data_IF_195807313961
#
_entry.id   IF_195807313961
#
_cell.length_a   1.000
_cell.length_b   1.000
_cell.length_c   1.000
_cell.angle_alpha   90.00
_cell.angle_beta   90.00
_cell.angle_gamma   90.00
#
_symmetry.space_group_name_H-M   'P 1'
#
loop_
_entity.id
_entity.type
_entity.pdbx_description
1 polymer ?
#
# COMPACT_ATOMS: atom_id res chain seq x y z
N UNK A 1 -36.68 -5.54 -0.25
CA UNK A 1 -37.39 -6.87 0.90
C UNK A 1 -36.16 -6.68 2.15
N UNK A 2 -36.50 -6.02 3.20
CA UNK A 2 -35.58 -5.73 4.39
C UNK A 2 -35.18 -7.26 4.95
N UNK A 3 -34.24 -8.05 5.23
CA UNK A 3 -33.81 -9.07 5.90
C UNK A 3 -33.46 -8.84 6.99
N UNK A 4 -34.23 -8.83 8.59
CA UNK A 4 -33.98 -8.31 9.85
C UNK A 4 -33.10 -9.52 10.23
N UNK A 5 -32.45 -10.39 9.79
CA UNK A 5 -31.42 -11.36 9.96
C UNK A 5 -29.68 -10.69 10.34
N UNK A 6 -29.67 -9.86 9.21
CA UNK A 6 -28.47 -9.47 9.78
C UNK A 6 -28.18 -8.56 11.14
N UNK A 7 -29.24 -7.63 11.39
CA UNK A 7 -29.19 -7.03 12.36
C UNK A 7 -29.39 -7.83 13.60
N UNK A 8 -29.44 -9.59 13.75
CA UNK A 8 -29.45 -9.98 15.21
C UNK A 8 -27.98 -10.62 15.17
N UNK A 9 -26.93 -10.99 13.90
CA UNK A 9 -26.07 -11.05 14.51
C UNK A 9 -24.83 -10.11 14.69
N UNK A 10 -25.08 -8.77 15.03
CA UNK A 10 -24.24 -7.92 15.31
C UNK A 10 -24.35 -7.63 16.61
N UNK A 11 -25.43 -8.11 17.30
CA UNK A 11 -25.60 -7.84 18.75
C UNK A 11 -25.30 -8.97 19.44
N UNK A 12 -24.97 -10.09 19.14
CA UNK A 12 -24.61 -11.13 19.76
C UNK A 12 -22.93 -11.27 19.80
N UNK A 13 -22.20 -10.82 18.84
CA UNK A 13 -20.45 -10.32 18.69
C UNK A 13 -20.24 -9.36 19.75
N UNK A 14 -20.72 -8.20 19.79
CA UNK A 14 -20.87 -7.21 20.98
C UNK A 14 -21.06 -7.70 22.22
N UNK A 15 -21.93 -8.78 22.45
CA UNK A 15 -22.44 -9.66 23.86
C UNK A 15 -21.57 -10.52 24.87
N UNK A 16 -20.62 -10.90 23.72
CA UNK A 16 -19.63 -12.21 23.55
C UNK A 16 -18.12 -11.55 24.26
N UNK A 17 -17.70 -10.19 23.64
CA UNK A 17 -17.11 -9.67 23.45
C UNK A 17 -16.85 -8.95 25.55
N UNK A 18 -17.68 -8.73 26.14
CA UNK A 18 -17.96 -7.84 27.55
C UNK A 18 -17.64 -9.32 28.36
N UNK A 19 -17.30 -10.21 28.01
CA UNK A 19 -17.16 -11.49 29.16
C UNK A 19 -15.34 -11.97 29.29
N UNK A 20 -14.91 -11.86 28.13
CA UNK A 20 -13.29 -11.67 28.18
C UNK A 20 -12.64 -10.22 28.37
N UNK A 21 -11.90 -9.67 29.10
CA UNK A 21 -11.16 -8.63 29.20
C UNK A 21 -10.22 -8.08 28.23
N UNK A 22 -10.43 -7.96 27.03
CA UNK A 22 -10.18 -6.56 26.01
C UNK A 22 -10.33 -5.22 26.51
N UNK A 23 -9.51 -4.61 26.19
CA UNK A 23 -9.82 -3.26 26.60
C UNK A 23 -10.32 -2.81 24.83
N UNK A 24 -11.80 -2.53 24.92
CA UNK A 24 -12.22 -2.05 24.06
C UNK A 24 -11.96 -0.66 23.86
N UNK A 25 -10.75 -0.31 22.53
CA UNK A 25 -10.51 0.90 21.89
C UNK A 25 -11.36 1.32 21.50
N UNK A 26 -12.37 2.23 22.27
CA UNK A 26 -13.16 3.04 21.50
C UNK A 26 -12.44 4.21 20.57
N UNK A 27 -11.93 4.09 19.58
CA UNK A 27 -11.63 4.98 18.84
C UNK A 27 -12.48 6.24 18.54
N UNK A 28 -12.98 7.34 18.45
CA UNK A 28 -14.04 8.04 17.98
C UNK A 28 -14.07 7.50 16.42
N UNK A 29 -15.64 7.55 15.78
CA UNK A 29 -15.64 7.37 14.53
C UNK A 29 -15.15 8.46 13.82
N UNK A 30 -14.90 8.70 12.24
CA UNK A 30 -14.81 9.51 11.36
C UNK A 30 -16.06 10.67 11.42
N UNK A 31 -15.72 11.47 11.34
CA UNK A 31 -16.84 12.74 11.04
C UNK A 31 -16.81 13.41 9.78
N UNK A 32 -18.15 13.35 9.14
CA UNK A 32 -18.06 14.21 8.22
C UNK A 32 -18.25 15.30 8.43
N UNK A 33 -17.18 16.34 7.66
CA UNK A 33 -16.92 17.87 7.62
C UNK A 33 -17.35 18.68 6.45
N UNK A 34 -17.24 17.90 5.38
CA UNK A 34 -17.91 18.38 4.39
C UNK A 34 -18.04 17.82 2.75
N UNK A 35 -19.29 18.36 2.12
CA UNK A 35 -19.52 17.45 1.09
C UNK A 35 -19.83 18.26 -0.25
N UNK A 36 -19.10 17.63 -1.14
CA UNK A 36 -19.42 18.62 -2.37
C UNK A 36 -20.22 17.54 -3.31
N UNK A 37 -20.96 18.24 -3.76
CA UNK A 37 -21.94 17.67 -5.22
C UNK A 37 -20.55 17.89 -6.64
N UNK A 38 -20.09 17.03 -7.22
CA UNK A 38 -18.99 17.09 -8.12
C UNK A 38 -20.08 16.65 -9.52
N UNK A 39 -20.53 18.27 -10.61
CA UNK A 39 -21.35 17.52 -11.16
C UNK A 39 -21.35 16.71 -12.11
N UNK A 40 -20.77 15.27 -12.15
CA UNK A 40 -20.49 14.47 -13.32
C UNK A 40 -19.90 13.32 -12.67
N UNK A 41 -20.75 12.23 -13.08
CA UNK A 41 -20.98 10.79 -12.47
C UNK A 41 -19.55 10.03 -13.12
N UNK A 42 -18.43 9.76 -12.87
CA UNK A 42 -17.09 9.09 -12.82
C UNK A 42 -16.02 9.94 -13.21
N UNK A 43 -14.76 9.42 -13.17
CA UNK A 43 -13.40 10.14 -13.69
C UNK A 43 -12.87 10.72 -13.01
N UNK A 44 -13.27 11.08 -11.39
CA UNK A 44 -11.77 11.79 -10.18
C UNK A 44 -10.99 10.33 -10.83
N UNK A 45 -9.52 10.82 -11.05
CA UNK A 45 -8.52 9.30 -11.04
C UNK A 45 -7.66 9.44 -9.63
N UNK A 46 -7.37 10.97 -9.70
CA UNK A 46 -6.61 10.83 -8.23
C UNK A 46 -6.28 12.20 -7.29
N UNK A 47 -6.41 12.46 -6.17
CA UNK A 47 -6.25 13.29 -5.83
C UNK A 47 -4.94 14.14 -4.68
N UNK A 48 -5.14 14.92 -4.02
CA UNK A 48 -3.66 15.56 -3.70
C UNK A 48 -3.90 16.65 -3.00
N UNK A 49 -3.17 17.06 -1.44
CA UNK A 49 -3.74 18.21 -0.93
C UNK A 49 -2.39 18.99 -0.65
N UNK A 50 -3.31 20.15 -1.31
CA UNK A 50 -1.79 21.85 -1.36
C UNK A 50 -1.16 22.34 -0.27
N UNK A 51 -2.09 22.05 0.96
CA UNK A 51 -1.73 22.38 2.09
C UNK A 51 -2.55 23.89 2.28
N UNK A 52 -2.85 23.81 3.51
CA UNK A 52 -3.76 25.29 4.51
C UNK A 52 -5.33 24.61 4.31
N UNK A 53 -5.54 23.20 3.88
CA UNK A 53 -7.02 22.30 4.41
C UNK A 53 -7.17 22.72 2.76
N UNK A 54 -6.46 23.00 1.86
CA UNK A 54 -7.09 23.22 0.27
C UNK A 54 -6.16 21.74 -0.65
N UNK A 55 -7.09 21.30 -1.73
CA UNK A 55 -6.59 20.43 -2.41
C UNK A 55 -6.93 20.31 -3.87
N UNK A 56 -6.15 19.53 -4.20
CA UNK A 56 -6.13 19.18 -6.02
C UNK A 56 -6.78 17.69 -6.24
N UNK A 57 -7.58 17.98 -7.63
CA UNK A 57 -7.72 17.08 -8.16
C UNK A 57 -7.98 15.98 -9.65
N UNK A 58 -7.59 15.78 -10.63
CA UNK A 58 -7.41 15.36 -11.51
C UNK A 58 -8.65 14.36 -11.93
N UNK A 59 -9.26 14.84 -13.30
CA UNK A 59 -10.32 14.33 -13.99
C UNK A 59 -9.78 14.08 -15.23
N UNK A 60 -10.20 12.88 -15.70
CA UNK A 60 -10.46 12.19 -17.03
C UNK A 60 -11.61 12.65 -17.97
N UNK A 61 -12.05 13.38 -18.50
CA UNK A 61 -13.77 13.72 -19.28
C UNK A 61 -13.86 12.38 -20.72
N UNK A 62 -14.76 11.64 -20.06
CA UNK A 62 -14.99 10.66 -21.24
C UNK A 62 -15.79 11.05 -22.70
N UNK A 63 -16.36 12.33 -22.34
CA UNK A 63 -16.91 13.38 -23.52
C UNK A 63 -15.65 13.96 -24.03
N UNK A 64 -15.34 14.84 -23.34
CA UNK A 64 -13.99 15.76 -24.20
C UNK A 64 -12.69 15.02 -24.54
N UNK A 65 -12.62 13.73 -23.78
CA UNK A 65 -11.08 13.07 -24.02
C UNK A 65 -9.89 13.82 -23.37
N UNK A 66 -10.50 14.52 -22.51
CA UNK A 66 -9.15 15.95 -22.03
C UNK A 66 -8.77 15.86 -20.20
N UNK A 67 -7.87 15.96 -19.35
CA UNK A 67 -7.71 15.98 -18.23
C UNK A 67 -7.98 17.54 -18.12
N UNK A 68 -8.65 16.80 -16.67
CA UNK A 68 -8.95 18.35 -15.96
C UNK A 68 -8.50 18.81 -14.68
N UNK A 69 -7.63 19.75 -14.32
CA UNK A 69 -7.47 19.23 -12.65
C UNK A 69 -7.80 20.59 -11.98
N UNK A 70 -8.35 20.50 -10.98
CA UNK A 70 -9.34 21.28 -10.09
C UNK A 70 -8.50 21.92 -8.88
N UNK A 71 -8.28 22.68 -8.64
CA UNK A 71 -8.24 23.08 -6.95
C UNK A 71 -9.42 23.24 -6.24
N UNK A 72 -9.49 23.21 -5.15
CA UNK A 72 -10.36 24.20 -3.93
C UNK A 72 -9.80 24.19 -2.87
N UNK A 73 -10.46 24.59 -2.61
CA UNK A 73 -10.58 25.26 -0.94
C UNK A 73 -12.09 24.17 0.08
N UNK A 74 -11.13 24.39 1.54
CA UNK A 74 -11.72 23.39 2.52
C UNK A 74 -13.47 23.14 2.46
N UNK A 75 -13.63 24.69 1.75
CA UNK A 75 -14.78 24.71 1.71
C UNK A 75 -16.20 24.39 0.11
N UNK A 76 -15.14 24.05 -0.27
CA UNK A 76 -15.70 23.06 -2.10
C UNK A 76 -15.62 24.49 -3.02
N UNK A 77 -14.78 25.77 -2.65
CA UNK A 77 -15.18 26.60 -3.59
C UNK A 77 -13.81 25.92 -4.67
N UNK A 78 -14.22 25.98 -5.47
CA UNK A 78 -13.14 25.97 -7.34
C UNK A 78 -12.03 27.70 -6.87
N UNK A 79 -10.69 27.25 -6.78
CA UNK A 79 -9.87 28.09 -6.30
C UNK A 79 -9.23 28.25 -7.90
N UNK A 80 -9.16 27.30 -8.75
CA UNK A 80 -8.81 27.15 -9.91
C UNK A 80 -9.00 25.89 -10.74
N UNK A 81 -8.93 26.12 -11.92
CA UNK A 81 -9.09 24.61 -12.97
C UNK A 81 -8.22 25.06 -14.13
N UNK A 82 -7.12 23.99 -14.32
CA UNK A 82 -6.32 23.20 -15.68
C UNK A 82 -7.14 22.19 -16.27
N UNK A 83 -7.59 22.75 -18.01
CA UNK A 83 -7.88 21.78 -18.69
C UNK A 83 -6.74 21.33 -19.88
N UNK A 84 -6.32 20.24 -19.98
CA UNK A 84 -5.39 19.70 -21.60
C UNK A 84 -5.75 20.42 -22.14
N UNK A 85 -4.87 20.97 -23.25
CA UNK A 85 -5.24 21.53 -24.92
C UNK A 85 -5.55 19.88 -25.45
N UNK A 86 -4.89 19.27 -25.12
CA UNK A 86 -5.29 17.46 -26.21
C UNK A 86 -5.49 16.63 -25.57
N UNK A 87 -6.20 15.49 -26.45
CA UNK A 87 -6.81 14.64 -25.86
C UNK A 87 -5.64 13.73 -24.67
N UNK A 88 -6.03 13.98 -23.53
CA UNK A 88 -5.49 13.01 -22.61
C UNK A 88 -6.05 12.31 -21.70
N UNK A 89 -5.30 11.48 -20.85
CA UNK A 89 -5.87 10.50 -19.62
C UNK A 89 -4.81 10.81 -18.47
N UNK A 90 -5.43 10.95 -17.04
CA UNK A 90 -4.51 11.42 -16.04
C UNK A 90 -4.60 9.67 -15.40
N UNK A 91 -3.22 10.03 -15.11
CA UNK A 91 -2.49 8.44 -14.12
C UNK A 91 -2.49 8.79 -12.99
N UNK A 92 -2.24 10.15 -12.53
CA UNK A 92 -1.77 10.79 -11.32
C UNK A 92 -1.55 12.26 -11.29
N UNK A 93 -1.92 12.85 -9.91
CA UNK A 93 -1.43 14.01 -9.25
C UNK A 93 -0.64 14.47 -8.44
N UNK A 94 0.21 15.31 -8.00
CA UNK A 94 1.00 15.50 -6.87
C UNK A 94 1.21 16.57 -6.73
N UNK A 95 0.71 17.79 -5.66
CA UNK A 95 0.82 18.78 -4.83
C UNK A 95 2.10 18.80 -4.51
N UNK A 96 2.93 20.08 -4.90
CA UNK A 96 3.90 19.76 -4.18
C UNK A 96 4.39 21.79 -3.53
N UNK A 97 5.04 21.99 -2.80
CA UNK A 97 5.03 23.10 -2.27
C UNK A 97 5.31 24.39 -3.74
N UNK A 98 5.79 24.17 -4.62
CA UNK A 98 5.74 25.36 -5.77
C UNK A 98 4.83 24.80 -7.14
N UNK A 99 3.66 24.28 -6.70
CA UNK A 99 2.52 23.94 -7.30
C UNK A 99 1.68 22.66 -7.58
N UNK A 100 1.47 21.61 -8.74
CA UNK A 100 0.75 21.05 -9.15
C UNK A 100 1.17 20.19 -10.19
N UNK A 101 1.82 19.26 -10.07
CA UNK A 101 2.47 18.32 -10.96
C UNK A 101 1.40 17.32 -11.21
N UNK A 102 0.75 17.24 -12.71
CA UNK A 102 0.29 16.16 -13.25
C UNK A 102 0.60 15.14 -14.53
N UNK A 103 0.52 13.80 -13.98
CA UNK A 103 1.06 12.46 -14.99
C UNK A 103 0.02 12.35 -15.79
N UNK A 104 0.31 12.51 -17.00
CA UNK A 104 -0.55 12.63 -18.16
C UNK A 104 -0.47 11.58 -19.73
N UNK A 105 -1.02 11.25 -20.51
CA UNK A 105 -0.81 10.46 -21.65
C UNK A 105 -1.97 10.98 -22.60
N UNK A 106 -1.22 11.39 -23.98
CA UNK A 106 -2.41 11.09 -24.98
C UNK A 106 -3.51 9.86 -25.34
N UNK A 107 -4.61 9.98 -25.38
CA UNK A 107 -5.54 8.91 -25.61
C UNK A 107 -5.64 8.11 -26.97
N UNK A 108 -5.14 8.96 -28.11
CA UNK A 108 -5.26 8.82 -29.41
C UNK A 108 -4.37 7.63 -30.29
N UNK A 109 -4.80 6.85 -30.77
CA UNK A 109 -4.34 5.84 -31.02
C UNK A 109 -3.55 5.99 -32.47
N UNK A 110 -2.81 7.03 -32.73
CA UNK A 110 -1.73 7.69 -33.96
C UNK A 110 -0.43 7.04 -32.80
N UNK A 111 0.27 6.67 -32.97
CA UNK A 111 1.82 6.41 -32.76
C UNK A 111 2.83 7.30 -32.90
N UNK A 112 3.42 7.91 -31.85
CA UNK A 112 3.61 7.30 -30.73
C UNK A 112 2.95 7.85 -29.40
N UNK A 113 2.86 6.88 -28.16
CA UNK A 113 1.77 7.47 -27.10
C UNK A 113 3.08 8.17 -26.08
N UNK A 114 3.54 9.48 -25.86
CA UNK A 114 4.05 10.07 -24.69
C UNK A 114 3.67 10.48 -23.61
N UNK A 115 4.14 9.64 -22.21
CA UNK A 115 4.24 9.89 -20.81
C UNK A 115 4.29 11.27 -20.53
N UNK A 116 3.87 11.71 -20.12
CA UNK A 116 3.88 13.56 -20.07
C UNK A 116 3.80 13.74 -17.90
N UNK A 117 5.16 14.51 -17.86
CA UNK A 117 4.85 15.56 -16.38
C UNK A 117 4.18 16.49 -16.99
N UNK A 118 2.91 17.02 -16.54
CA UNK A 118 3.17 18.78 -16.80
C UNK A 118 3.66 19.20 -15.12
N UNK A 119 3.70 20.44 -14.92
CA UNK A 119 3.78 21.39 -13.69
C UNK A 119 2.79 22.81 -13.88
N UNK A 120 2.05 22.87 -12.92
CA UNK A 120 0.88 23.59 -12.84
C UNK A 120 1.49 24.73 -11.52
N UNK A 121 1.40 26.29 -11.92
CA UNK A 121 1.67 26.91 -10.70
C UNK A 121 0.24 27.05 -9.80
N UNK A 122 0.87 27.55 -8.65
CA UNK A 122 -0.21 27.80 -7.75
C UNK A 122 -1.56 28.30 -8.01
N UNK A 123 -1.83 28.91 -8.94
CA UNK A 123 -2.71 29.76 -9.89
C UNK A 123 -3.89 28.50 -10.76
N UNK A 124 -2.96 27.36 -11.12
CA UNK A 124 -3.24 26.43 -12.20
C UNK A 124 -2.78 26.81 -13.58
N UNK A 125 -1.84 27.92 -13.75
CA UNK A 125 -1.61 27.89 -15.32
C UNK A 125 -0.15 26.76 -15.47
N UNK A 126 -0.29 26.17 -16.59
CA UNK A 126 1.02 25.47 -16.72
C UNK A 126 2.29 26.07 -17.43
N UNK A 127 3.43 25.56 -16.44
CA UNK A 127 4.95 26.41 -16.73
C UNK A 127 5.38 25.48 -17.02
N UNK A 128 5.07 24.31 -16.67
CA UNK A 128 6.71 23.12 -17.77
C UNK A 128 5.89 22.04 -18.11
N UNK A 129 6.32 21.31 -19.26
CA UNK A 129 5.87 20.05 -19.58
C UNK A 129 7.25 19.46 -19.64
N UNK A 130 7.53 17.87 -19.34
CA UNK A 130 8.49 17.31 -19.70
C UNK A 130 8.09 16.05 -20.30
N UNK A 131 8.47 15.28 -21.29
CA UNK A 131 7.72 14.09 -21.75
C UNK A 131 9.30 13.42 -21.36
N UNK A 132 8.64 11.85 -20.74
CA UNK A 132 9.26 10.82 -19.96
C UNK A 132 9.76 9.64 -21.02
N UNK A 133 8.37 9.31 -21.47
CA UNK A 133 8.83 7.72 -22.31
C UNK A 133 7.71 8.11 -23.99
N UNK A 134 8.46 7.18 -24.79
CA UNK A 134 6.97 7.32 -26.10
C UNK A 134 6.97 5.62 -25.69
N UNK A 135 5.85 5.50 -26.42
CA UNK A 135 5.26 3.81 -26.17
C UNK A 135 4.38 3.63 -27.32
N UNK A 136 4.21 2.40 -27.99
CA UNK A 136 3.72 2.26 -29.23
C UNK A 136 2.25 1.78 -29.10
N UNK A 137 1.58 1.26 -27.77
CA UNK A 137 0.36 1.08 -27.37
C UNK A 137 0.70 0.99 -25.24
N UNK A 138 -0.23 1.98 -25.24
CA UNK A 138 -0.32 1.73 -23.44
C UNK A 138 -1.06 1.65 -23.01
N UNK A 139 -1.54 0.83 -21.87
CA UNK A 139 -2.23 0.68 -20.88
C UNK A 139 -2.41 1.81 -19.80
N UNK A 140 -3.67 2.38 -19.27
CA UNK A 140 -4.25 3.44 -18.38
C UNK A 140 -3.38 3.56 -17.44
N UNK A 141 -2.34 2.41 -17.01
CA UNK A 141 -1.82 2.30 -15.62
C UNK A 141 -0.11 2.94 -15.57
N UNK A 142 -0.57 3.89 -14.95
CA UNK A 142 0.93 5.09 -14.41
C UNK A 142 0.53 4.94 -13.04
N UNK A 143 0.91 5.68 -11.96
CA UNK A 143 1.01 6.34 -10.94
C UNK A 143 2.23 7.36 -10.47
N UNK A 144 2.15 7.98 -10.00
CA UNK A 144 2.91 9.43 -9.68
C UNK A 144 2.89 9.37 -7.78
N UNK A 145 4.31 9.29 -6.81
CA UNK A 145 3.99 9.36 -5.42
C UNK A 145 5.11 10.77 -5.14
N UNK A 146 4.76 10.96 -4.22
CA UNK A 146 5.97 11.76 -3.59
C UNK A 146 7.10 10.68 -2.97
N UNK A 147 8.39 11.55 -2.61
CA UNK A 147 9.57 10.85 -2.00
C UNK A 147 9.43 11.50 -0.46
N UNK A 148 10.41 10.60 0.70
CA UNK A 148 10.46 11.09 1.58
C UNK A 148 11.24 12.48 1.77
N UNK A 149 12.14 11.86 0.58
CA UNK A 149 13.50 13.32 0.38
C UNK A 149 12.80 14.91 -0.99
N UNK A 150 11.36 14.47 -0.95
CA UNK A 150 10.74 15.40 -1.54
C UNK A 150 10.90 15.50 -2.89
N UNK A 151 10.90 14.64 -3.77
CA UNK A 151 11.09 14.16 -4.95
C UNK A 151 10.12 13.48 -5.45
N UNK A 152 10.01 13.05 -6.92
CA UNK A 152 9.02 12.68 -6.93
C UNK A 152 9.39 11.33 -7.67
N UNK A 153 8.94 10.19 -7.73
CA UNK A 153 8.89 8.78 -8.36
C UNK A 153 7.39 9.05 -9.07
N UNK A 154 7.79 8.07 -10.64
CA UNK A 154 6.68 7.90 -11.62
C UNK A 154 7.11 6.43 -12.24
N UNK A 155 6.04 5.72 -12.61
CA UNK A 155 5.98 4.44 -12.68
C UNK A 155 4.43 4.11 -13.40
N UNK A 156 5.15 3.64 -14.89
CA UNK A 156 4.28 3.05 -15.69
C UNK A 156 4.10 1.83 -16.33
N UNK A 157 3.43 1.21 -17.00
CA UNK A 157 3.46 -0.10 -17.73
C UNK A 157 2.81 0.11 -18.96
N UNK A 158 3.71 0.08 -19.90
CA UNK A 158 3.52 0.23 -21.33
C UNK A 158 3.67 -1.54 -22.82
N UNK A 159 3.01 -1.53 -23.70
CA UNK A 159 3.18 -2.45 -24.45
C UNK A 159 4.15 -1.98 -25.78
N UNK A 160 4.81 -2.67 -26.40
CA UNK A 160 5.51 -2.85 -27.03
C UNK A 160 5.21 -3.78 -28.40
N UNK A 161 4.42 -3.28 -29.71
CA UNK A 161 3.99 -4.30 -30.93
C UNK A 161 5.37 -4.63 -31.34
N UNK A 162 5.88 -6.42 -31.38
CA UNK A 162 7.46 -6.57 -32.36
C UNK A 162 6.63 -7.40 -32.97
N UNK A 163 5.97 -7.05 -34.38
CA UNK A 163 5.67 -8.39 -35.44
C UNK A 163 4.28 -8.97 -34.60
N UNK A 164 3.83 -9.71 -34.33
CA UNK A 164 2.90 -10.39 -33.83
C UNK A 164 2.67 -10.87 -32.16
N UNK A 165 3.89 -10.23 -31.68
CA UNK A 165 4.28 -10.43 -30.05
C UNK A 165 3.68 -9.09 -29.68
N UNK A 166 3.24 -9.41 -28.22
CA UNK A 166 3.53 -8.14 -27.68
C UNK A 166 4.43 -8.07 -26.13
N UNK A 167 5.61 -7.11 -26.48
CA UNK A 167 6.27 -7.26 -25.20
C UNK A 167 5.74 -6.37 -24.45
N UNK A 168 5.83 -6.79 -22.93
CA UNK A 168 5.39 -5.70 -21.88
C UNK A 168 6.60 -4.95 -21.22
N UNK A 169 6.68 -3.65 -21.43
CA UNK A 169 7.27 -2.61 -20.61
C UNK A 169 7.11 -1.96 -19.43
N UNK A 170 7.89 -1.85 -18.36
CA UNK A 170 7.83 -0.99 -16.94
C UNK A 170 9.11 0.14 -17.08
N UNK A 171 8.20 1.13 -17.16
CA UNK A 171 9.17 2.04 -16.97
C UNK A 171 9.00 2.89 -15.47
N UNK A 172 9.84 3.48 -14.90
CA UNK A 172 9.84 4.23 -13.76
C UNK A 172 11.08 5.35 -13.43
N UNK A 173 10.87 6.19 -12.81
CA UNK A 173 11.97 7.33 -13.02
C UNK A 173 11.81 7.94 -11.71
N UNK A 174 12.70 8.93 -11.13
CA UNK A 174 12.72 9.75 -10.13
C UNK A 174 12.97 11.17 -10.93
N UNK A 175 11.81 11.96 -10.56
CA UNK A 175 12.06 13.55 -11.04
C UNK A 175 11.71 14.75 -9.79
N UNK A 176 12.92 15.63 -10.10
CA UNK A 176 12.82 16.57 -8.86
C UNK A 176 11.44 17.50 -9.10
N UNK A 177 10.70 17.90 -8.24
CA UNK A 177 9.44 19.30 -8.19
C UNK A 177 9.44 19.65 -9.33
N UNK A 178 11.12 20.33 -9.97
CA UNK A 178 10.70 20.98 -10.73
C UNK A 178 10.92 20.34 -12.13
N UNK A 179 10.46 18.90 -12.04
CA UNK A 179 10.58 18.37 -13.36
C UNK A 179 11.85 17.73 -13.97
N UNK A 180 12.96 17.84 -13.64
CA UNK A 180 14.15 17.41 -13.76
C UNK A 180 14.49 16.10 -13.39
N UNK A 181 14.31 15.51 -14.99
CA UNK A 181 14.62 13.45 -14.61
C UNK A 181 16.33 13.30 -13.65
N UNK A 182 16.01 12.97 -12.82
CA UNK A 182 17.47 12.35 -11.30
C UNK A 182 17.74 11.34 -12.33
N UNK A 183 16.68 10.14 -12.47
CA UNK A 183 17.25 8.81 -13.33
C UNK A 183 15.80 8.44 -13.55
N UNK A 184 15.87 7.17 -14.48
CA UNK A 184 14.70 6.50 -14.76
C UNK A 184 15.26 4.87 -15.40
N UNK A 185 14.48 3.86 -15.86
CA UNK A 185 14.93 2.92 -15.88
C UNK A 185 13.72 2.30 -16.38
N UNK A 186 13.95 1.53 -18.04
CA UNK A 186 13.29 0.70 -18.17
C UNK A 186 13.83 -0.40 -18.00
N UNK A 187 12.83 -2.06 -17.87
CA UNK A 187 12.62 -2.81 -18.06
C UNK A 187 11.39 -4.04 -19.09
N UNK A 188 11.82 -5.09 -20.48
CA UNK A 188 10.64 -6.14 -20.53
C UNK A 188 10.56 -7.02 -19.49
N UNK A 189 9.36 -6.44 -19.29
CA UNK A 189 8.35 -8.01 -18.56
C UNK A 189 7.77 -8.86 -18.82
N UNK A 190 8.11 -10.02 -19.70
CA UNK A 190 6.82 -10.56 -20.34
C UNK A 190 6.20 -11.68 -19.62
N UNK A 191 5.97 -11.62 -18.40
CA UNK A 191 5.23 -12.20 -17.42
C UNK A 191 4.28 -11.48 -16.43
N UNK A 192 5.09 -10.23 -15.67
CA UNK A 192 4.21 -9.65 -14.83
C UNK A 192 3.21 -7.96 -15.06
N UNK A 193 2.32 -8.32 -14.09
CA UNK A 193 1.63 -7.07 -14.37
C UNK A 193 2.09 -6.23 -12.71
N UNK A 194 2.57 -4.94 -13.46
CA UNK A 194 2.96 -3.99 -11.85
C UNK A 194 2.10 -3.24 -11.84
N UNK A 195 1.50 -2.85 -10.42
CA UNK A 195 0.52 -1.97 -10.41
C UNK A 195 1.11 -0.69 -9.61
N UNK A 196 1.67 -1.05 -8.59
CA UNK A 196 2.05 -0.05 -7.37
C UNK A 196 3.50 -0.11 -6.98
N UNK A 197 4.32 0.62 -6.47
CA UNK A 197 5.50 1.00 -6.07
C UNK A 197 5.26 1.77 -4.23
N UNK A 198 6.45 1.59 -3.63
CA UNK A 198 6.41 1.98 -2.71
C UNK A 198 7.89 2.37 -2.08
N UNK A 199 8.10 3.75 -1.50
CA UNK A 199 9.70 4.11 -0.83
C UNK A 199 9.94 2.77 -0.06
N UNK A 200 11.36 2.70 0.13
CA UNK A 200 11.77 1.51 1.22
C UNK A 200 12.68 2.53 2.61
N UNK A 201 12.16 1.37 3.68
CA UNK A 201 12.91 2.46 4.54
C UNK A 201 14.24 2.41 4.42
N UNK A 202 15.11 3.60 4.71
CA UNK A 202 16.53 3.16 4.30
C UNK A 202 17.10 3.55 2.73
N UNK A 203 16.01 4.02 2.00
CA UNK A 203 15.94 4.22 0.85
C UNK A 203 16.22 3.23 -0.60
N UNK A 204 15.66 3.62 -1.85
CA UNK A 204 15.29 2.48 -2.98
C UNK A 204 13.85 2.28 -2.65
N UNK A 205 12.89 1.99 -4.01
CA UNK A 205 11.89 1.22 -3.91
C UNK A 205 11.54 -0.12 -3.91
N UNK A 206 10.65 -0.64 -3.50
CA UNK A 206 9.69 -2.02 -3.74
C UNK A 206 8.81 -2.15 -4.63
N UNK A 207 8.83 -2.68 -5.59
CA UNK A 207 7.76 -2.49 -7.15
C UNK A 207 7.45 -3.73 -7.00
N UNK A 208 6.08 -3.64 -6.85
CA UNK A 208 4.84 -4.50 -7.20
C UNK A 208 4.67 -5.35 -8.22
N UNK A 209 4.40 -6.55 -8.08
CA UNK A 209 4.09 -7.58 -9.95
C UNK A 209 3.24 -8.32 -9.11
N UNK A 210 2.87 -8.51 -10.35
CA UNK A 210 1.59 -9.60 -10.23
C UNK A 210 2.56 -11.10 -9.46
N UNK A 211 3.87 -11.49 -10.19
CA UNK A 211 4.49 -12.68 -9.84
C UNK A 211 5.76 -12.50 -8.99
N UNK A 212 5.77 -11.33 -8.62
CA UNK A 212 7.49 -10.89 -8.09
C UNK A 212 7.32 -9.60 -7.13
N UNK A 213 7.98 -9.50 -6.41
CA UNK A 213 8.67 -8.03 -5.68
C UNK A 213 9.95 -8.34 -6.16
N UNK A 214 10.11 -7.15 -6.59
CA UNK A 214 11.38 -6.03 -7.36
C UNK A 214 11.92 -5.08 -5.65
N UNK A 215 12.85 -5.55 -5.87
CA UNK A 215 13.75 -4.71 -4.56
C UNK A 215 14.26 -3.59 -5.66
N UNK A 216 14.62 -2.43 -5.21
CA UNK A 216 15.70 -1.14 -5.90
C UNK A 216 16.76 -0.75 -4.90
N UNK A 217 17.69 -0.16 -5.31
CA UNK A 217 18.79 0.76 -4.45
C UNK A 217 17.87 2.33 -4.75
N UNK A 218 18.71 3.30 -4.04
CA UNK A 218 18.26 4.27 -4.14
C UNK A 218 18.14 5.14 -5.87
N UNK A 219 19.41 4.49 -6.10
CA UNK A 219 19.25 4.79 -7.61
C UNK A 219 18.35 4.67 -8.66
N UNK A 220 17.17 3.53 -8.22
CA UNK A 220 16.17 2.77 -8.64
C UNK A 220 16.75 1.33 -9.76
N UNK A 221 17.85 1.18 -9.38
CA UNK A 221 18.56 0.07 -10.11
C UNK A 221 17.84 -1.49 -9.53
N UNK A 222 17.57 -2.45 -9.68
CA UNK A 222 16.88 -3.25 -9.19
C UNK A 222 18.07 -4.35 -8.66
N UNK A 223 18.20 -4.66 -7.34
CA UNK A 223 19.56 -5.40 -6.66
C UNK A 223 18.60 -6.53 -6.22
N UNK A 224 17.83 -6.68 -6.14
CA UNK A 224 16.91 -8.24 -5.58
C UNK A 224 15.42 -8.41 -6.54
N UNK A 225 15.26 -9.92 -6.55
CA UNK A 225 13.91 -10.36 -7.07
C UNK A 225 13.21 -11.50 -6.60
N UNK A 226 12.11 -11.20 -5.52
CA UNK A 226 11.46 -12.35 -4.44
C UNK A 226 10.08 -13.48 -5.66
N UNK A 227 10.09 -14.43 -6.10
CA UNK A 227 8.81 -14.57 -6.63
C UNK A 227 7.92 -14.83 -5.64
N UNK A 228 6.76 -14.62 -6.09
CA UNK A 228 5.25 -14.52 -5.53
C UNK A 228 4.70 -15.80 -4.45
N UNK A 229 5.61 -17.10 -4.60
CA UNK A 229 4.41 -18.05 -4.17
C UNK A 229 5.15 -18.10 -2.83
N UNK A 230 5.59 -16.97 -1.95
CA UNK A 230 6.24 -17.11 -0.25
C UNK A 230 5.54 -15.95 0.20
N UNK A 231 4.56 -15.12 -0.73
CA UNK A 231 4.61 -13.11 -0.04
C UNK A 231 2.92 -12.97 0.00
N UNK A 232 2.43 -13.44 -0.83
CA UNK A 232 1.15 -13.15 -1.27
C UNK A 232 0.44 -14.68 -1.59
N UNK A 233 -0.41 -15.13 -0.33
CA UNK A 233 -1.08 -16.86 -0.70
C UNK A 233 -2.15 -16.56 -1.47
N UNK A 234 -2.29 -16.04 -2.68
CA UNK A 234 -3.87 -16.27 -2.83
C UNK A 234 -4.52 -17.50 -3.58
N UNK A 235 -5.43 -17.35 -2.47
CA UNK A 235 -5.89 -18.85 -2.07
C UNK A 235 -7.06 -19.71 -3.81
N UNK A 236 -6.66 -19.20 -4.59
CA UNK A 236 -7.00 -19.95 -6.04
C UNK A 236 -6.36 -19.18 -7.17
N UNK A 237 -5.47 -20.48 -7.89
CA UNK A 237 -4.54 -19.78 -8.59
C UNK A 237 -4.86 -20.06 -9.84
N UNK A 238 -6.47 -20.15 -10.23
CA UNK A 238 -6.79 -19.97 -11.21
C UNK A 238 -7.28 -17.94 -11.65
N UNK A 239 -7.03 -17.45 -10.38
CA UNK A 239 -7.58 -16.02 -10.21
C UNK A 239 -6.43 -15.09 -10.77
N UNK A 240 -6.53 -14.36 -11.65
CA UNK A 240 -5.87 -12.93 -12.06
C UNK A 240 -6.01 -12.18 -11.27
N UNK A 241 -5.25 -11.68 -10.74
CA UNK A 241 -5.25 -10.55 -9.67
C UNK A 241 -5.08 -9.24 -10.43
N UNK A 242 -6.40 -8.69 -9.58
CA UNK A 242 -6.83 -7.20 -10.47
C UNK A 242 -5.75 -6.14 -10.00
N UNK A 243 -6.25 -4.82 -9.69
CA UNK A 243 -5.22 -4.08 -9.76
C UNK A 243 -4.63 -4.01 -8.21
N UNK A 244 -3.74 -3.92 -7.31
CA UNK A 244 -2.79 -4.07 -6.54
C UNK A 244 -2.56 -2.63 -6.14
N UNK A 245 -2.56 -2.33 -4.91
CA UNK A 245 -1.71 -1.65 -4.42
C UNK A 245 -0.61 -1.86 -3.04
N UNK A 246 -0.04 -1.11 -3.05
CA UNK A 246 1.04 -1.28 -1.92
C UNK A 246 1.48 0.33 -0.88
N UNK A 247 1.32 0.00 0.31
CA UNK A 247 1.69 0.48 0.86
C UNK A 247 2.54 0.40 2.43
N UNK A 248 3.31 1.57 2.67
CA UNK A 248 4.53 0.91 3.52
C UNK A 248 3.72 0.88 5.12
N UNK A 249 4.34 -0.17 5.93
CA UNK A 249 3.83 -0.04 7.62
C UNK A 249 4.68 0.50 8.18
N UNK A 250 4.25 0.91 9.09
CA UNK A 250 4.91 1.26 10.25
C UNK A 250 6.58 0.86 11.08
N UNK A 251 6.75 -0.51 10.89
CA UNK A 251 7.43 -1.55 11.24
C UNK A 251 8.47 -2.13 10.16
N UNK A 252 8.71 -1.30 9.08
CA UNK A 252 9.35 -1.74 7.82
C UNK A 252 9.40 -2.55 7.33
N UNK A 253 7.78 -3.15 7.26
CA UNK A 253 7.31 -4.20 6.68
C UNK A 253 5.90 -3.49 5.71
N UNK A 254 5.16 -3.72 4.66
CA UNK A 254 4.31 -3.63 3.70
C UNK A 254 2.98 -3.84 4.33
N UNK A 255 2.13 -3.16 3.66
CA UNK A 255 0.54 -3.70 3.28
C UNK A 255 0.32 -3.15 1.57
N UNK A 256 -0.31 -4.71 1.63
CA UNK A 256 -1.04 -4.71 0.06
C UNK A 256 -2.16 -5.59 0.06
N UNK A 257 -2.58 -4.32 -0.72
CA UNK A 257 -4.49 -4.93 -1.44
C UNK A 257 -4.41 -5.13 -2.42
N UNK A 258 -5.46 -5.71 -2.67
CA UNK A 258 -6.12 -6.57 -4.22
C UNK A 258 -7.34 -6.86 -3.91
N UNK A 259 -7.72 -6.80 -5.12
CA UNK A 259 -8.87 -7.67 -5.37
C UNK A 259 -9.35 -8.86 -6.66
N UNK A 260 -10.24 -9.81 -6.53
CA UNK A 260 -9.83 -10.97 -7.54
C UNK A 260 -11.71 -10.66 -8.24
N UNK A 261 -11.86 -10.93 -9.08
CA UNK A 261 -12.63 -11.49 -9.69
C UNK A 261 -12.84 -13.08 -10.71
N UNK A 262 -13.84 -13.33 -10.50
CA UNK A 262 -14.16 -15.02 -11.17
C UNK A 262 -14.68 -14.67 -12.74
N UNK A 263 -13.93 -14.61 -13.56
CA UNK A 263 -14.43 -14.74 -15.10
C UNK A 263 -15.61 -15.94 -15.62
N UNK A 264 -16.60 -15.93 -15.71
CA UNK A 264 -17.32 -16.90 -16.56
C UNK A 264 -17.69 -16.36 -17.62
N UNK A 265 -17.28 -16.38 -19.03
CA UNK A 265 -18.12 -15.98 -20.16
C UNK A 265 -19.52 -14.52 -20.20
N UNK A 266 -19.40 -14.31 -21.34
CA UNK A 266 -19.82 -13.13 -21.69
C UNK A 266 -20.48 -12.10 -21.09
N UNK A 267 -20.42 -11.74 -20.13
CA UNK A 267 -21.94 -10.49 -19.91
C UNK A 267 -21.67 -10.43 -17.94
N UNK A 268 -20.86 -11.24 -16.95
CA UNK A 268 -20.78 -10.79 -15.56
C UNK A 268 -19.92 -11.33 -14.80
N UNK A 269 -19.49 -10.90 -14.10
CA UNK A 269 -18.16 -10.95 -12.86
C UNK A 269 -19.47 -11.88 -11.61
N UNK A 270 -18.75 -12.95 -11.20
CA UNK A 270 -19.63 -13.41 -9.99
C UNK A 270 -19.38 -13.62 -8.27
N UNK A 271 -18.12 -13.45 -8.33
CA UNK A 271 -17.63 -13.25 -7.24
C UNK A 271 -16.38 -12.69 -6.79
N UNK A 272 -16.46 -11.25 -5.96
CA UNK A 272 -15.11 -10.53 -6.10
C UNK A 272 -15.10 -10.22 -4.58
N UNK A 273 -13.52 -11.26 -4.25
CA UNK A 273 -13.08 -11.17 -2.74
C UNK A 273 -11.68 -9.75 -2.99
N UNK A 274 -11.80 -9.10 -1.95
CA UNK A 274 -10.81 -7.86 -1.65
C UNK A 274 -9.87 -8.64 -0.73
N UNK A 275 -8.81 -8.32 -0.91
CA UNK A 275 -7.91 -8.91 0.11
C UNK A 275 -6.54 -7.86 0.78
N UNK A 276 -6.54 -8.01 1.83
CA UNK A 276 -5.32 -6.64 2.09
C UNK A 276 -4.60 -7.63 2.85
N UNK A 277 -3.02 -7.85 2.76
CA UNK A 277 -2.35 -8.46 3.63
C UNK A 277 -1.32 -7.20 4.08
N UNK A 278 -0.80 -8.02 5.14
CA UNK A 278 0.41 -7.38 6.15
C UNK A 278 1.56 -8.42 5.58
N UNK A 279 2.80 -8.09 5.21
CA UNK A 279 4.25 -8.37 4.91
C UNK A 279 5.17 -7.70 5.18
N UNK A 280 6.26 -8.99 5.85
CA UNK A 280 7.70 -8.13 6.61
C UNK A 280 8.19 -7.41 5.58
N UNK A 281 9.64 -6.95 5.75
CA UNK A 281 10.38 -6.04 4.88
C UNK A 281 10.98 -6.72 3.17
N UNK A 282 10.91 -8.05 3.48
CA UNK A 282 10.99 -9.21 2.36
C UNK A 282 10.23 -10.03 1.70
N UNK A 283 9.21 -9.61 2.17
CA UNK A 283 7.73 -9.86 1.21
C UNK A 283 6.92 -11.39 2.25
N UNK A 284 7.56 -11.65 3.71
CA UNK A 284 6.78 -12.92 3.86
C UNK A 284 5.74 -12.44 4.94
N UNK A 285 4.25 -13.11 4.13
CA UNK A 285 2.39 -12.49 4.73
C UNK A 285 2.75 -12.99 6.27
N UNK A 286 2.53 -12.02 7.35
CA UNK A 286 2.21 -11.76 8.87
C UNK A 286 0.91 -11.90 9.07
N UNK A 287 0.02 -11.38 7.88
CA UNK A 287 -1.51 -11.72 8.68
C UNK A 287 -2.53 -11.28 6.93
N UNK A 288 -3.21 -12.12 7.20
CA UNK A 288 -4.32 -12.10 5.94
C UNK A 288 -5.87 -11.41 6.26
N UNK A 289 -6.65 -10.08 5.75
CA UNK A 289 -7.64 -9.89 6.26
C UNK A 289 -8.68 -9.98 4.68
N UNK A 290 -9.54 -10.42 4.60
CA UNK A 290 -10.52 -10.78 3.40
C UNK A 290 -11.80 -10.23 3.41
N UNK A 291 -12.21 -9.35 2.50
CA UNK A 291 -13.81 -8.72 2.44
C UNK A 291 -14.34 -9.50 1.60
N UNK A 292 -15.35 -9.69 1.42
CA UNK A 292 -16.24 -10.35 -0.04
C UNK A 292 -17.57 -8.73 -0.11
N UNK A 293 -17.31 -8.08 -0.60
CA UNK A 293 -17.74 -6.92 -1.39
C UNK A 293 -18.98 -7.01 -2.71
N UNK A 294 -18.72 -8.29 -3.13
CA UNK A 294 -19.60 -8.30 -4.63
C UNK A 294 -19.35 -7.67 -5.75
N UNK A 295 -18.38 -6.90 -5.54
CA UNK A 295 -17.21 -5.76 -6.41
C UNK A 295 -16.01 -5.89 -6.63
N UNK A 296 -15.39 -5.73 -7.58
CA UNK A 296 -14.00 -5.53 -7.72
C UNK A 296 -13.84 -3.86 -7.89
N UNK A 297 -13.60 -3.10 -6.82
CA UNK A 297 -13.43 -1.47 -7.06
C UNK A 297 -12.27 -0.80 -7.08
N UNK A 298 -11.14 -2.11 -7.34
CA UNK A 298 -9.66 -1.59 -7.24
C UNK A 298 -9.29 -1.14 -5.18
N UNK A 299 -8.07 -1.77 -5.18
CA UNK A 299 -7.95 -1.24 -3.55
C UNK A 299 -7.86 0.03 -3.58
N UNK A 300 -7.82 0.96 -2.37
CA UNK A 300 -7.54 2.20 -1.87
C UNK A 300 -6.73 1.95 -0.75
N UNK A 301 -5.70 2.65 -0.77
CA UNK A 301 -4.39 1.95 0.46
C UNK A 301 -3.93 3.90 1.02
N UNK A 302 -4.21 4.15 1.88
CA UNK A 302 -3.35 5.49 2.64
C UNK A 302 -3.02 5.35 3.41
N UNK A 303 -1.68 5.69 4.25
CA UNK A 303 -1.25 5.48 5.36
C UNK A 303 -1.60 6.97 5.93
N UNK A 304 -1.89 7.10 6.89
CA UNK A 304 -2.26 8.06 7.81
C UNK A 304 -1.89 8.27 9.64
N UNK A 305 -0.75 8.48 10.15
CA UNK A 305 -0.11 8.35 11.70
C UNK A 305 0.27 7.21 11.78
N UNK A 306 0.95 6.26 10.89
CA UNK A 306 1.20 4.86 10.98
C UNK A 306 0.42 4.04 11.36
N UNK A 307 -0.96 4.62 10.86
CA UNK A 307 -2.55 3.68 10.49
C UNK A 307 -2.76 3.50 9.46
N UNK A 308 -2.65 2.33 8.63
CA UNK A 308 -3.12 2.39 7.51
C UNK A 308 -4.89 2.57 6.78
N UNK A 309 -5.37 3.54 6.36
CA UNK A 309 -6.82 3.08 6.21
C UNK A 309 -7.05 2.55 4.79
N UNK A 310 -7.54 1.13 4.76
CA UNK A 310 -8.13 0.39 3.79
C UNK A 310 -9.85 0.97 3.60
N UNK A 311 -9.79 1.72 2.33
CA UNK A 311 -11.00 1.32 1.60
C UNK A 311 -11.63 0.77 0.70
N UNK A 312 -12.90 0.06 1.04
CA UNK A 312 -13.12 -1.26 -0.23
C UNK A 312 -14.93 -1.60 0.36
N UNK A 313 -15.54 -1.02 -1.12
CA UNK A 313 -16.83 -1.11 -1.46
C UNK A 313 -17.18 -0.07 -0.61
N UNK A 314 -17.81 0.13 0.46
CA UNK A 314 -18.47 1.09 1.70
C UNK A 314 -17.78 1.50 2.53
N UNK A 315 -16.93 0.28 2.93
CA UNK A 315 -16.23 0.47 4.02
C UNK A 315 -14.86 0.94 4.42
N UNK A 316 -14.50 1.95 5.22
CA UNK A 316 -13.46 2.41 5.64
C UNK A 316 -12.67 1.64 6.76
N UNK A 317 -11.86 0.58 6.79
CA UNK A 317 -11.30 0.65 7.96
C UNK A 317 -9.56 1.09 7.72
N UNK A 318 -9.66 0.83 9.29
CA UNK A 318 -8.17 1.24 9.70
C UNK A 318 -7.65 0.58 10.90
N UNK A 319 -6.12 0.23 10.52
CA UNK A 319 -5.10 -0.96 10.64
C UNK A 319 -4.34 -0.13 11.50
N UNK A 320 -3.64 -0.73 12.32
CA UNK A 320 -1.93 -0.99 13.40
C UNK A 320 -1.56 -1.55 12.16
N UNK A 321 -0.70 -2.69 13.22
CA UNK A 321 0.28 -3.60 12.60
C UNK A 321 -0.27 -4.82 12.51
N UNK A 322 -1.93 -4.93 13.29
CA UNK A 322 -2.59 -5.97 14.02
C UNK A 322 -3.52 -6.82 12.36
N UNK A 323 -3.64 -7.78 12.45
CA UNK A 323 -5.18 -8.19 11.73
C UNK A 323 -6.25 -8.04 11.92
N UNK A 324 -6.95 -7.12 12.94
CA UNK A 324 -8.06 -6.32 13.60
C UNK A 324 -7.85 -5.37 13.67
N UNK A 325 -9.38 -4.92 12.46
CA UNK A 325 -8.95 -3.56 12.42
C UNK A 325 -9.70 -2.95 13.55
N UNK A 326 -8.55 -1.60 13.72
CA UNK A 326 -8.70 -0.86 15.09
C UNK A 326 -10.57 -0.09 15.49
N UNK A 327 -10.58 -0.10 14.13
CA UNK A 327 -12.31 0.65 13.89
C UNK A 327 -12.48 0.06 12.19
N UNK A 328 -14.20 0.11 12.16
CA UNK A 328 -14.41 0.21 10.65
C UNK A 328 -16.06 1.33 10.37
N UNK A 329 -16.11 2.17 9.83
CA UNK A 329 -16.71 2.87 9.52
C UNK A 329 -17.31 2.79 8.10
N UNK A 330 -18.46 2.69 7.73
CA UNK A 330 -19.75 2.51 6.69
C UNK A 330 -19.78 3.68 6.03
N UNK A 331 -19.80 4.09 5.17
CA UNK A 331 -19.96 5.34 4.44
C UNK A 331 -21.37 5.02 3.39
N UNK A 332 -22.20 6.15 3.28
CA UNK A 332 -23.27 6.38 2.17
C UNK A 332 -22.96 5.98 0.96
N UNK A 333 -21.82 6.05 0.68
CA UNK A 333 -20.82 6.24 -0.60
C UNK A 333 -20.97 5.14 -1.34
N UNK A 334 -21.24 4.52 -3.10
CA UNK A 334 -20.83 3.81 -3.58
C UNK A 334 -19.67 4.35 -4.44
N UNK A 335 -19.34 3.82 -5.44
CA UNK A 335 -18.33 3.36 -6.56
C UNK A 335 -17.06 4.31 -6.20
N UNK A 336 -16.67 4.11 -4.72
CA UNK A 336 -15.39 5.08 -4.66
C UNK A 336 -14.18 5.40 -4.18
N UNK A 337 -13.55 5.94 -4.86
CA UNK A 337 -12.26 6.40 -4.55
C UNK A 337 -12.13 7.31 -3.28
N UNK A 338 -10.72 5.98 -2.66
CA UNK A 338 -10.63 7.28 -1.12
C UNK A 338 -9.11 7.54 -1.40
N UNK A 339 -8.77 9.04 -0.39
CA UNK A 339 -7.20 9.23 -0.48
C UNK A 339 -7.23 9.82 1.15
N UNK A 340 -6.19 9.67 1.34
CA UNK A 340 -5.85 10.50 2.65
C UNK A 340 -5.38 11.86 2.47
N UNK A 341 -6.41 13.19 2.45
CA UNK A 341 -5.66 14.61 2.14
C UNK A 341 -4.72 14.86 2.97
N UNK A 342 -5.08 15.01 4.40
CA UNK A 342 -3.77 14.86 5.04
C UNK A 342 -3.48 13.95 6.69
N UNK A 343 -2.70 14.33 7.60
CA UNK A 343 -2.72 13.06 8.90
C UNK A 343 -3.91 13.31 9.50
N UNK A 344 -4.94 13.81 9.43
CA UNK A 344 -6.05 13.78 9.89
C UNK A 344 -7.28 14.03 9.20
N UNK A 345 -7.27 13.83 7.81
CA UNK A 345 -8.58 14.03 6.82
C UNK A 345 -8.26 12.92 5.78
N UNK A 346 -9.67 12.60 5.66
CA UNK A 346 -9.87 11.09 4.31
C UNK A 346 -10.81 12.13 3.59
N UNK A 347 -10.55 11.91 2.12
CA UNK A 347 -11.89 12.29 1.24
C UNK A 347 -12.27 10.92 0.20
N UNK A 348 -13.70 10.69 0.52
CA UNK A 348 -14.31 9.62 -0.15
C UNK A 348 -14.93 10.26 -1.43
N UNK A 349 -14.78 10.04 -2.53
CA UNK A 349 -15.21 10.51 -3.50
C UNK A 349 -16.15 9.19 -4.30
N UNK A 350 -17.57 9.06 -4.49
CA UNK A 350 -18.19 8.30 -4.75
C UNK A 350 -19.93 8.69 -5.24
N UNK A 351 -20.67 7.47 -5.69
CA UNK A 351 -22.20 7.77 -6.00
C UNK A 351 -22.99 7.90 -4.51
N UNK A 352 -23.90 8.69 -4.46
CA UNK A 352 -25.06 8.20 -3.11
C UNK A 352 -25.95 7.87 -3.67
N UNK A 353 -26.08 6.53 -2.70
CA UNK A 353 -27.34 5.74 -2.17
C UNK A 353 -28.49 5.95 -2.68
N UNK A 354 -28.70 7.42 -1.82
CA UNK A 354 -30.28 8.10 -1.76
C UNK A 354 -30.95 8.30 -2.27
N UNK A 355 -30.42 8.62 -3.48
CA UNK A 355 -31.11 9.52 -4.39
C UNK A 355 -31.68 8.86 -5.53
N UNK A 356 -33.22 8.43 -5.72
CA UNK A 356 -34.49 8.32 -6.75
C UNK A 356 -34.22 8.84 -7.80
N UNK A 357 -33.19 9.70 -8.08
CA UNK A 357 -33.52 10.45 -9.19
C UNK A 357 -32.21 9.70 -10.47
N UNK A 358 -32.59 10.13 -11.95
CA UNK A 358 -31.41 9.67 -12.85
C UNK A 358 -30.27 10.93 -13.16
N UNK A 359 -30.49 11.98 -11.97
CA UNK A 359 -29.57 13.03 -11.86
C UNK A 359 -28.34 12.17 -10.68
N UNK A 360 -27.93 11.17 -10.99
CA UNK A 360 -26.58 10.45 -10.18
C UNK A 360 -25.31 11.44 -10.42
N UNK A 361 -25.15 12.24 -9.61
CA UNK A 361 -24.45 13.23 -9.14
C UNK A 361 -23.35 12.75 -8.45
N UNK A 362 -22.16 12.63 -9.08
CA UNK A 362 -20.91 12.02 -7.63
C UNK A 362 -20.91 13.02 -6.64
N UNK A 363 -20.27 12.32 -5.59
CA UNK A 363 -20.28 13.52 -4.33
C UNK A 363 -18.88 13.08 -3.63
N UNK A 364 -18.16 14.06 -3.74
CA UNK A 364 -16.94 14.29 -2.44
C UNK A 364 -17.29 14.77 -1.47
N UNK A 365 -16.90 13.51 -0.46
CA UNK A 365 -17.14 13.91 1.55
C UNK A 365 -15.65 13.87 1.93
N UNK A 366 -15.30 14.96 3.20
CA UNK A 366 -14.14 14.98 3.01
C UNK A 366 -14.79 14.32 5.06
N UNK A 367 -13.91 13.24 5.41
CA UNK A 367 -14.27 13.12 7.39
C UNK A 367 -13.07 13.18 7.46
N UNK A 368 -13.21 14.37 8.60
CA UNK A 368 -12.31 13.92 9.98
C UNK A 368 -11.83 12.64 10.91
N UNK A 369 -10.59 12.26 10.53
CA UNK A 369 -10.73 11.29 11.03
C UNK A 369 -10.08 11.03 12.75
N UNK A 370 -10.46 9.92 13.85
CA UNK A 370 -10.23 9.71 14.87
C UNK A 370 -8.91 10.93 15.01
N UNK A 371 -9.14 10.78 16.58
CA UNK A 371 -7.94 11.72 16.60
C UNK A 371 -6.49 10.24 17.11
N UNK A 372 -5.57 10.12 16.02
CA UNK A 372 -4.74 8.84 16.67
C UNK A 372 -3.49 9.62 17.63
N UNK A 373 -3.85 10.89 18.30
CA UNK A 373 -2.62 11.58 19.17
C UNK A 373 -2.85 11.09 20.93
N UNK A 374 -4.32 10.45 21.03
CA UNK A 374 -4.46 9.67 22.25
C UNK A 374 -4.18 8.60 22.36
N UNK A 375 -3.84 7.56 21.50
CA UNK A 375 -2.82 6.79 21.02
C UNK A 375 -1.12 7.13 21.80
N UNK A 376 -0.91 6.65 22.94
CA UNK A 376 0.36 7.12 23.62
C UNK A 376 1.69 7.02 22.20
N UNK A 377 1.97 8.15 21.93
CA UNK A 377 3.32 7.94 20.99
C UNK A 377 4.29 7.07 20.99
N UNK A 378 4.19 5.80 21.16
CA UNK A 378 5.47 5.23 20.29
C UNK A 378 5.69 6.34 19.28
N UNK A 379 6.68 7.72 19.66
CA UNK A 379 7.75 7.49 19.23
C UNK A 379 8.43 6.49 18.82
N UNK A 380 8.77 5.69 17.48
CA UNK A 380 10.40 4.90 17.23
C UNK A 380 11.00 5.38 18.24
N UNK A 381 11.14 4.62 19.22
CA UNK A 381 12.33 4.69 20.09
C UNK A 381 12.81 3.88 19.41
N UNK A 382 14.11 4.04 18.58
CA UNK A 382 14.84 3.34 18.24
C UNK A 382 15.74 2.50 19.43
N UNK A 383 15.71 1.14 19.22
CA UNK A 383 16.50 0.45 20.33
C UNK A 383 18.18 1.10 20.60
N UNK A 384 18.31 1.38 21.81
CA UNK A 384 19.36 2.37 22.50
C UNK A 384 20.63 1.44 22.55
N UNK A 385 20.52 0.37 22.34
CA UNK A 385 21.62 -1.37 22.64
C UNK A 385 21.16 -2.29 21.70
N UNK A 386 22.44 -3.25 21.66
CA UNK A 386 21.97 -3.98 21.03
C UNK A 386 21.58 -5.44 21.76
N UNK A 387 20.55 -5.82 21.77
CA UNK A 387 19.90 -6.75 22.82
C UNK A 387 18.86 -8.27 22.48
N UNK A 388 19.25 -9.35 22.77
CA UNK A 388 18.47 -10.45 22.73
C UNK A 388 17.68 -10.56 23.57
N UNK A 389 16.19 -10.61 23.30
CA UNK A 389 15.27 -10.53 24.43
C UNK A 389 14.61 -12.03 24.65
N UNK A 390 14.13 -12.50 25.46
CA UNK A 390 13.97 -13.45 25.94
C UNK A 390 12.62 -14.42 25.11
N UNK A 391 13.07 -15.25 24.65
CA UNK A 391 11.99 -15.99 23.55
C UNK A 391 10.72 -16.18 23.95
N UNK A 392 9.24 -16.48 23.50
CA UNK A 392 8.39 -16.04 24.19
C UNK A 392 7.35 -17.06 22.46
N UNK A 393 6.95 -18.31 22.91
CA UNK A 393 6.71 -18.91 24.68
C UNK A 393 8.24 -19.83 24.72
N UNK A 394 8.39 -19.46 25.83
CA UNK A 394 9.68 -20.51 26.31
C UNK A 394 9.71 -21.43 28.07
N UNK A 395 9.38 -22.60 28.40
CA UNK A 395 9.20 -23.82 27.30
C UNK A 395 8.47 -23.40 26.44
N UNK A 396 8.53 -24.11 24.61
CA UNK A 396 7.76 -24.26 24.01
C UNK A 396 7.27 -25.82 23.18
N UNK A 397 6.53 -25.53 22.69
CA UNK A 397 6.15 -26.62 21.71
C UNK A 397 5.12 -26.04 20.63
N UNK A 398 5.30 -26.22 19.18
CA UNK A 398 6.43 -26.69 18.55
C UNK A 398 7.28 -25.41 18.33
N UNK A 399 7.00 -24.00 18.23
CA UNK A 399 7.24 -23.15 17.86
C UNK A 399 7.81 -22.07 18.84
N UNK A 400 8.93 -21.31 18.93
CA UNK A 400 9.19 -19.76 19.48
C UNK A 400 9.55 -18.68 18.65
N UNK A 401 9.12 -17.52 19.73
CA UNK A 401 9.92 -16.27 18.32
C UNK A 401 10.94 -15.54 19.65
N UNK A 402 11.83 -15.56 18.97
CA UNK A 402 12.98 -15.19 18.95
C UNK A 402 13.40 -14.24 19.00
N UNK A 403 13.49 -12.65 20.06
CA UNK A 403 13.70 -11.14 19.21
C UNK A 403 14.53 -10.54 19.75
N UNK A 404 15.14 -9.50 18.49
CA UNK A 404 16.57 -8.98 19.22
C UNK A 404 15.96 -7.23 18.48
N UNK A 405 17.43 -6.39 19.27
CA UNK A 405 17.00 -5.07 19.32
C UNK A 405 18.31 -4.77 18.41
N UNK A 406 18.37 -3.78 17.59
CA UNK A 406 19.89 -2.88 16.66
C UNK A 406 19.73 -2.01 16.87
N UNK A 407 20.56 -0.87 17.09
CA UNK A 407 20.43 0.72 17.50
C UNK A 407 20.82 1.18 16.26
N UNK A 408 21.68 0.38 15.64
CA UNK A 408 22.13 0.83 14.30
C UNK A 408 22.21 -0.47 13.27
N UNK A 409 22.73 0.05 11.85
CA UNK A 409 22.71 -1.22 10.82
C UNK A 409 24.33 -1.88 11.22
N UNK A 410 24.09 -3.09 11.37
CA UNK A 410 25.17 -4.19 11.47
C UNK A 410 25.05 -5.25 10.98
N UNK A 411 26.01 -5.77 10.85
CA UNK A 411 26.37 -7.41 10.59
C UNK A 411 25.68 -8.19 11.87
N UNK A 412 24.78 -9.24 11.35
CA UNK A 412 23.73 -9.96 12.26
C UNK A 412 23.81 -11.54 12.19
N UNK A 413 24.20 -11.72 13.26
CA UNK A 413 23.99 -13.72 13.52
C UNK A 413 23.36 -13.84 14.10
N UNK A 414 22.48 -14.54 14.06
CA UNK A 414 21.18 -15.68 14.88
C UNK A 414 21.04 -17.05 14.79
N UNK A 415 21.85 -18.08 15.48
CA UNK A 415 22.13 -19.14 15.09
C UNK A 415 21.93 -20.18 16.47
N UNK A 416 21.09 -20.83 16.48
CA UNK A 416 20.81 -21.80 17.90
C UNK A 416 21.71 -23.03 18.24
N UNK A 417 22.26 -23.35 19.03
CA UNK A 417 23.04 -24.41 19.55
C UNK A 417 22.61 -25.54 20.36
N UNK A 418 23.15 -26.44 20.43
CA UNK A 418 22.86 -27.54 21.68
C UNK A 418 23.81 -27.24 23.17
N UNK A 419 23.54 -27.63 23.66
CA UNK A 419 24.61 -27.81 24.94
C UNK A 419 25.92 -27.77 24.88
N UNK A 420 26.33 -28.85 23.68
CA UNK A 420 27.65 -29.58 23.51
C UNK A 420 28.42 -28.46 22.32
N UNK A 421 27.07 -26.99 22.15
CA UNK A 421 28.46 -25.92 21.13
C UNK A 421 28.00 -26.22 20.12
N UNK A 422 27.43 -27.22 19.53
CA UNK A 422 27.45 -27.55 18.00
C UNK A 422 26.13 -26.80 17.43
N UNK A 423 26.70 -25.83 16.41
CA UNK A 423 25.23 -25.72 15.44
C UNK A 423 24.28 -26.58 15.29
N UNK A 424 23.07 -26.04 15.33
CA UNK A 424 21.86 -26.65 15.35
C UNK A 424 21.23 -26.09 14.11
N UNK A 425 21.09 -24.89 14.12
CA UNK A 425 20.31 -24.21 13.27
C UNK A 425 20.88 -22.39 13.08
N UNK A 426 21.09 -22.14 11.53
CA UNK A 426 21.35 -20.03 11.73
C UNK A 426 20.32 -19.67 11.04
N UNK A 427 19.62 -19.04 12.20
CA UNK A 427 18.33 -18.28 11.59
C UNK A 427 18.55 -17.03 10.88
N UNK A 428 19.39 -16.43 10.90
CA UNK A 428 20.02 -15.56 9.86
C UNK A 428 21.59 -14.55 10.18
N UNK A 429 21.80 -14.31 9.20
CA UNK A 429 23.25 -14.17 8.57
C UNK A 429 23.59 -12.88 7.78
N UNK A 430 23.10 -11.54 8.04
CA UNK A 430 23.25 -10.52 7.06
C UNK A 430 23.28 -9.27 8.24
N UNK A 431 23.84 -8.34 7.18
CA UNK A 431 23.28 -6.90 7.11
C UNK A 431 21.92 -6.18 7.89
N UNK A 432 21.66 -6.03 8.98
CA UNK A 432 20.46 -5.52 9.26
C UNK A 432 20.59 -4.07 9.91
N UNK A 433 19.50 -3.33 9.60
CA UNK A 433 19.22 -1.74 9.67
C UNK A 433 18.99 -1.41 11.82
N UNK A 434 19.01 -0.46 11.67
CA UNK A 434 18.04 0.02 13.22
C UNK A 434 16.77 -0.71 13.47
N UNK A 435 16.99 -0.99 14.45
CA UNK A 435 15.22 -1.65 14.85
C UNK A 435 15.10 -2.88 15.41
N UNK A 436 13.64 -3.13 15.57
CA UNK A 436 13.29 -4.75 16.65
C UNK A 436 13.23 -5.40 15.62
N UNK A 437 13.60 -6.93 15.33
CA UNK A 437 13.35 -8.06 14.94
C UNK A 437 13.17 -9.32 15.62
N UNK A 438 12.14 -10.13 14.96
CA UNK A 438 11.67 -11.04 15.27
C UNK A 438 12.07 -12.48 14.54
N UNK A 439 12.13 -13.93 14.98
CA UNK A 439 12.72 -14.84 14.13
C UNK A 439 11.91 -16.13 14.65
N UNK A 440 10.99 -16.39 14.18
CA UNK A 440 10.31 -17.65 14.60
C UNK A 440 11.43 -19.16 14.43
N UNK A 441 11.27 -19.93 14.83
CA UNK A 441 11.99 -20.90 15.49
C UNK A 441 11.28 -22.56 15.95
N UNK A 442 11.14 -23.10 15.00
CA UNK A 442 10.30 -24.19 14.68
C UNK A 442 11.21 -25.75 15.44
N UNK A 443 11.70 -25.77 16.20
CA UNK A 443 12.87 -26.75 16.73
C UNK A 443 12.77 -27.77 15.76
N UNK A 444 13.56 -27.03 14.31
CA UNK A 444 14.25 -27.87 13.06
C UNK A 444 15.50 -27.69 13.24
N UNK A 445 16.30 -28.51 12.63
CA UNK A 445 17.99 -28.20 12.03
C UNK A 445 17.49 -27.42 10.65
N UNK A 446 19.01 -26.92 10.36
CA UNK A 446 19.28 -26.54 9.09
C UNK A 446 19.11 -27.47 8.04
N UNK A 447 18.61 -28.62 8.14
CA UNK A 447 18.35 -29.80 7.08
C UNK A 447 16.76 -29.71 6.79
N UNK A 448 15.86 -28.86 8.27
CA UNK A 448 13.90 -28.90 7.81
C UNK A 448 13.71 -29.84 8.99
N UNK A 449 14.52 -30.56 9.89
CA UNK A 449 14.52 -32.28 10.91
C UNK A 449 13.81 -31.70 11.91
N UNK A 450 12.91 -31.92 12.72
CA UNK A 450 12.72 -31.98 13.85
C UNK A 450 13.67 -32.33 15.02
N UNK A 451 14.25 -31.90 15.71
CA UNK A 451 14.83 -32.16 17.01
C UNK A 451 14.54 -32.73 17.95
N UNK A 452 14.99 -33.08 19.21
CA UNK A 452 14.50 -33.85 20.05
C UNK A 452 14.12 -32.69 21.49
N UNK A 453 13.42 -32.77 22.08
CA UNK A 453 13.24 -32.26 23.29
C UNK A 453 14.44 -31.95 23.94
N UNK A 454 14.40 -30.75 24.93
CA UNK A 454 15.88 -30.84 25.39
C UNK A 454 16.25 -29.18 25.25
N UNK A 455 17.55 -28.71 26.07
CA UNK A 455 18.06 -27.63 26.40
C UNK A 455 18.81 -27.04 24.80
N UNK A 456 18.24 -25.90 24.56
CA UNK A 456 19.40 -25.47 23.19
C UNK A 456 19.39 -23.80 23.68
N UNK A 457 20.79 -23.22 23.12
CA UNK A 457 21.13 -22.08 23.28
C UNK A 457 21.00 -21.15 21.88
N UNK A 458 20.51 -19.52 22.09
CA UNK A 458 20.09 -19.14 21.03
C UNK A 458 20.97 -17.83 21.26
N UNK A 459 22.41 -17.41 20.18
CA UNK A 459 23.31 -16.52 20.19
C UNK A 459 22.35 -15.37 19.04
N UNK A 460 22.85 -14.23 19.40
CA UNK A 460 22.77 -13.36 18.59
C UNK A 460 24.27 -13.04 18.79
N UNK A 461 24.88 -12.23 17.72
CA UNK A 461 26.41 -11.92 17.35
C UNK A 461 26.40 -10.69 16.32
N UNK A 462 27.11 -9.86 16.97
CA UNK A 462 27.51 -9.23 15.70
C UNK A 462 29.25 -8.68 15.58
N UNK A 463 29.44 -7.65 14.83
CA UNK A 463 31.57 -7.77 14.66
C UNK A 463 31.86 -7.52 16.43
N UNK A 464 31.13 -6.16 17.31
CA UNK A 464 31.55 -5.88 18.56
C UNK A 464 30.65 -6.81 19.29
N UNK A 465 29.47 -7.51 19.38
CA UNK A 465 28.23 -7.31 20.17
C UNK A 465 28.30 -9.25 20.12
N UNK A 466 28.29 -10.04 21.27
CA UNK A 466 27.43 -11.31 21.16
C UNK A 466 26.48 -11.52 22.93
N UNK A 467 25.49 -11.99 22.56
CA UNK A 467 24.31 -12.48 23.76
C UNK A 467 24.05 -13.71 23.54
N UNK A 468 23.80 -14.57 24.38
CA UNK A 468 23.02 -16.13 24.31
C UNK A 468 22.07 -16.04 25.66
N UNK A 469 21.01 -16.59 24.83
CA UNK A 469 19.88 -17.17 25.44
C UNK A 469 19.46 -18.66 25.96
N UNK A 470 18.81 -19.02 26.56
CA UNK A 470 18.59 -20.40 26.74
C UNK A 470 17.19 -20.95 26.43
N UNK A 471 16.78 -21.65 25.28
CA UNK A 471 15.48 -22.16 24.69
C UNK A 471 15.55 -23.63 25.67
N UNK A 472 13.69 -23.96 25.77
CA UNK A 472 13.62 -25.15 26.29
C UNK A 472 12.50 -25.37 25.48
N UNK A 473 12.51 -26.95 24.60
CA UNK A 473 11.76 -27.26 23.57
C UNK A 473 11.28 -28.59 24.66
N UNK A 474 10.25 -28.56 24.48
CA UNK A 474 8.82 -29.58 24.99
C UNK A 474 8.31 -29.72 23.78
N UNK A 475 7.92 -31.42 23.41
CA UNK A 475 6.93 -32.44 22.49
C UNK A 475 5.67 -32.85 23.19
#
# INVERSE_FOLDING_TARGET
>A
MNSPILKLRISILLALGLLLGSVTKLHSQPIEINRFDIPFLLGVNDFDETGGDNFVFSKSNSLELRVTIFSMDSLGNQLWRYTSPDSSYSHGIVATPSGTIGLISPITGSQPQVLKLIKLNANGALIDTVALMESSWGYPEGTIKKTVDGNLIVFRQFYESVGDTSLRHIYWAKVSPELDIIWEHTMIDTGRVCTDFVERPGGGFTILSQDSILLTNSDGEIIQSYPHSTTLHYSNPALKPGWVKIERASDAGYFIAGGYSIEQFPGGYTTVTNVLQKVDSIGTTEWTFGVDTGLNRGPNLSLVNNHLLYFVGDILYSFGNDSVPEWEFETELEFSLGHSINQNRYAIVGLNRNTDSLDVQSQMVIYQLPDYTNTTHETIVLPTEIQLLPAYPNPFNPSTTIRYELPQTESVNVSIYNVQGRLISELTNQVQSAGRYAIQWSGKDNSGRHIPSGIYLCKLATPNYSQTKKLILLK
#
